data_IF_726123862846
#
_entry.id   IF_726123862846
#
_cell.length_a   1.000
_cell.length_b   1.000
_cell.length_c   1.000
_cell.angle_alpha   90.00
_cell.angle_beta   90.00
_cell.angle_gamma   90.00
#
_symmetry.space_group_name_H-M   'P 1'
#
loop_
_entity.id
_entity.type
_entity.pdbx_description
1 polymer ?
#
# COMPACT_ATOMS: atom_id res chain seq x y z
N UNK A 1 36.36 28.78 -16.80
CA UNK A 1 36.35 27.32 -17.02
C UNK A 1 35.53 26.88 -15.74
N UNK A 2 34.02 27.02 -15.91
CA UNK A 2 32.98 26.52 -14.85
C UNK A 2 31.50 26.39 -15.31
N UNK A 3 31.35 25.34 -15.47
CA UNK A 3 30.24 24.87 -16.20
C UNK A 3 29.95 23.44 -16.05
N UNK A 4 30.76 22.78 -14.62
CA UNK A 4 30.32 21.46 -14.29
C UNK A 4 29.62 21.02 -13.12
N UNK A 5 28.65 21.57 -12.81
CA UNK A 5 27.95 20.77 -11.85
C UNK A 5 26.98 21.21 -11.04
N UNK A 6 25.88 21.32 -12.26
CA UNK A 6 24.31 21.32 -12.38
C UNK A 6 23.80 20.00 -12.48
N UNK A 7 23.63 18.98 -12.96
CA UNK A 7 23.49 18.00 -13.89
C UNK A 7 23.42 16.75 -13.47
N UNK A 8 23.91 16.83 -11.50
CA UNK A 8 24.07 15.66 -10.77
C UNK A 8 22.79 15.30 -9.82
N UNK A 9 21.97 16.64 -9.38
CA UNK A 9 21.05 16.34 -8.75
C UNK A 9 19.68 16.47 -9.56
N UNK A 10 19.54 16.56 -10.58
CA UNK A 10 18.03 16.90 -11.36
C UNK A 10 17.87 14.88 -12.18
N UNK A 11 18.67 14.21 -12.08
CA UNK A 11 18.81 12.86 -12.08
C UNK A 11 18.29 11.88 -10.83
N UNK A 12 18.25 12.30 -10.00
CA UNK A 12 17.73 11.79 -8.60
C UNK A 12 16.68 12.02 -8.36
N UNK A 13 15.78 12.87 -8.73
CA UNK A 13 14.29 13.44 -8.18
C UNK A 13 13.73 12.14 -9.32
N UNK A 14 14.11 11.77 -10.28
CA UNK A 14 12.86 11.24 -11.17
C UNK A 14 13.12 9.35 -10.88
N UNK A 15 13.86 9.09 -9.99
CA UNK A 15 14.16 7.35 -10.38
C UNK A 15 13.81 7.24 -8.62
N UNK A 16 12.75 7.84 -7.88
CA UNK A 16 12.21 7.60 -6.95
C UNK A 16 10.82 6.49 -6.80
N UNK A 17 10.59 6.71 -8.49
CA UNK A 17 9.09 5.89 -8.50
C UNK A 17 9.49 4.45 -9.31
N UNK A 18 10.25 3.74 -9.35
CA UNK A 18 10.44 3.06 -9.88
C UNK A 18 10.44 1.71 -8.86
N UNK A 19 10.55 1.75 -7.33
CA UNK A 19 10.41 0.68 -6.69
C UNK A 19 8.95 -0.43 -6.41
N UNK A 20 8.32 -0.13 -7.57
CA UNK A 20 6.72 -0.30 -7.55
C UNK A 20 7.14 -1.33 -9.00
N UNK A 21 7.53 -1.66 -9.14
CA UNK A 21 7.46 -2.53 -10.39
C UNK A 21 8.61 -3.92 -10.63
N UNK A 22 7.85 -4.69 -9.52
CA UNK A 22 8.71 -5.93 -10.14
C UNK A 22 7.56 -7.36 -9.52
N UNK A 23 6.69 -7.28 -9.83
CA UNK A 23 5.25 -8.02 -9.92
C UNK A 23 4.45 -8.59 -10.63
N UNK A 24 4.51 -7.77 -11.82
CA UNK A 24 3.36 -7.81 -12.89
C UNK A 24 3.50 -8.82 -13.78
N UNK A 25 4.21 -9.91 -13.21
CA UNK A 25 3.52 -11.06 -14.58
C UNK A 25 3.65 -12.58 -13.53
N UNK A 26 2.79 -12.70 -12.35
CA UNK A 26 2.65 -13.89 -11.76
C UNK A 26 1.38 -14.12 -11.84
N UNK A 27 -0.14 -13.25 -12.46
CA UNK A 27 -1.16 -12.90 -12.76
C UNK A 27 -2.51 -13.99 -13.28
N UNK A 28 -1.91 -14.79 -14.13
CA UNK A 28 -2.77 -15.52 -15.20
C UNK A 28 -3.02 -16.84 -15.13
N UNK A 29 -2.28 -17.43 -13.75
CA UNK A 29 -3.46 -18.86 -13.70
C UNK A 29 -4.56 -18.98 -12.33
N UNK A 30 -5.07 -17.88 -12.24
CA UNK A 30 -6.17 -18.44 -11.30
C UNK A 30 -7.12 -17.79 -11.41
N UNK A 31 -7.83 -17.42 -12.35
CA UNK A 31 -9.46 -16.99 -12.39
C UNK A 31 -10.10 -17.95 -12.74
N UNK A 32 -10.55 -18.53 -11.76
CA UNK A 32 -11.69 -19.88 -11.48
C UNK A 32 -12.76 -18.73 -11.77
N UNK A 33 -13.85 -19.27 -13.11
CA UNK A 33 -15.15 -18.25 -12.40
C UNK A 33 -16.00 -18.71 -11.47
N UNK A 34 -16.42 -17.47 -10.59
CA UNK A 34 -17.61 -17.26 -9.65
C UNK A 34 -17.99 -16.69 -10.29
N UNK A 35 -19.69 -17.02 -10.93
CA UNK A 35 -20.49 -15.84 -10.91
C UNK A 35 -21.31 -15.86 -9.57
N UNK A 36 -22.03 -14.85 -9.20
CA UNK A 36 -22.66 -14.59 -8.23
C UNK A 36 -23.58 -12.86 -8.21
N UNK A 37 -24.65 -13.66 -7.81
CA UNK A 37 -25.90 -12.90 -8.51
C UNK A 37 -25.77 -11.16 -7.61
N UNK A 38 -26.37 -10.49 -7.92
CA UNK A 38 -26.47 -8.88 -7.90
C UNK A 38 -27.75 -8.96 -6.90
N UNK A 39 -27.11 -8.35 -5.57
CA UNK A 39 -28.90 -7.96 -4.99
C UNK A 39 -28.38 -6.25 -5.00
N UNK A 40 -28.93 -5.63 -5.23
CA UNK A 40 -29.34 -4.02 -5.56
C UNK A 40 -29.66 -3.62 -3.72
N UNK A 41 -28.69 -2.73 -2.75
CA UNK A 41 -28.82 -1.78 -1.96
C UNK A 41 -28.24 -0.85 -1.98
N UNK A 42 -29.16 0.44 -1.72
CA UNK A 42 -28.90 1.64 -2.09
C UNK A 42 -27.89 2.30 -1.29
N UNK A 43 -27.22 2.94 -1.59
CA UNK A 43 -26.18 4.61 -1.18
C UNK A 43 -26.63 5.27 0.20
N UNK A 44 -25.82 5.38 1.24
CA UNK A 44 -25.68 6.54 1.74
C UNK A 44 -24.72 7.12 2.36
N UNK A 45 -23.98 8.32 1.72
CA UNK A 45 -22.72 8.70 2.49
C UNK A 45 -23.18 9.58 3.36
N UNK A 46 -21.96 9.26 5.22
CA UNK A 46 -22.17 9.98 5.71
C UNK A 46 -20.40 10.24 6.92
N UNK A 47 -20.12 11.96 6.27
CA UNK A 47 -18.47 12.30 7.03
C UNK A 47 -18.31 11.76 7.95
N UNK A 48 -16.85 11.48 8.61
CA UNK A 48 -16.02 11.77 9.67
C UNK A 48 -16.68 11.90 10.89
N UNK A 49 -16.15 11.83 11.85
CA UNK A 49 -15.82 12.12 13.39
C UNK A 49 -14.88 11.32 14.16
N UNK A 50 -13.85 11.50 15.03
CA UNK A 50 -12.77 11.17 15.37
C UNK A 50 -13.51 11.28 16.77
N UNK A 51 -13.17 10.02 17.89
CA UNK A 51 -12.18 10.13 18.99
C UNK A 51 -13.04 8.60 20.18
N UNK A 52 -11.37 8.46 20.53
CA UNK A 52 -10.96 8.12 21.39
C UNK A 52 -11.32 6.48 22.09
N UNK A 53 -10.66 5.54 22.14
CA UNK A 53 -10.27 4.69 23.21
C UNK A 53 -11.33 3.32 23.58
N UNK A 54 -11.00 2.20 23.70
CA UNK A 54 -10.89 0.95 24.47
C UNK A 54 -11.59 -0.16 24.31
N UNK A 55 -10.13 -1.34 24.40
CA UNK A 55 -10.47 -2.43 24.85
C UNK A 55 -11.04 -3.54 23.45
N UNK A 56 -10.34 -4.62 23.45
CA UNK A 56 -10.08 -5.66 22.91
C UNK A 56 -11.46 -6.01 22.31
N UNK A 57 -12.10 -5.55 21.46
CA UNK A 57 -13.15 -6.31 20.49
C UNK A 57 -12.55 -7.07 19.21
N UNK A 58 -12.78 -8.78 19.62
CA UNK A 58 -12.79 -9.80 18.48
C UNK A 58 -13.17 -9.02 17.05
N UNK A 59 -12.69 -8.35 16.28
CA UNK A 59 -13.45 -8.32 15.25
C UNK A 59 -14.52 -9.35 14.61
N UNK A 60 -15.68 -9.81 14.97
CA UNK A 60 -16.87 -11.00 14.81
C UNK A 60 -17.45 -9.99 14.03
N UNK A 61 -17.27 -10.54 12.48
CA UNK A 61 -17.89 -10.38 11.00
C UNK A 61 -19.34 -9.04 11.04
N UNK A 62 -19.14 -8.59 10.32
CA UNK A 62 -19.68 -8.35 9.33
C UNK A 62 -18.87 -8.84 8.22
N UNK A 63 -20.58 -9.59 7.02
CA UNK A 63 -19.74 -10.21 6.08
C UNK A 63 -19.60 -8.92 5.15
N UNK A 64 -19.33 -7.63 5.66
CA UNK A 64 -19.06 -6.85 4.36
C UNK A 64 -17.94 -6.38 5.17
N UNK A 65 -16.74 -6.36 4.18
CA UNK A 65 -14.99 -5.68 4.25
C UNK A 65 -15.42 -4.36 4.38
N UNK A 66 -14.86 -3.67 5.81
CA UNK A 66 -15.15 -2.45 6.46
C UNK A 66 -13.47 -1.76 6.53
N UNK A 67 -14.05 0.16 6.06
CA UNK A 67 -13.02 0.40 6.43
C UNK A 67 -11.72 0.35 7.43
N UNK A 68 -12.39 -0.22 8.87
CA UNK A 68 -11.73 -0.35 9.55
C UNK A 68 -10.60 -1.47 9.40
N UNK A 69 -11.02 -2.68 8.71
CA UNK A 69 -10.46 -3.55 8.83
C UNK A 69 -8.78 -2.99 7.49
N UNK A 70 -9.49 -2.64 6.20
CA UNK A 70 -8.39 -1.74 5.51
C UNK A 70 -7.18 -1.23 6.31
N UNK A 71 -8.01 -0.21 6.98
CA UNK A 71 -6.69 0.76 7.25
C UNK A 71 -5.95 0.27 9.11
N UNK A 72 -6.86 -1.03 9.22
CA UNK A 72 -5.76 -1.91 10.48
C UNK A 72 -5.00 -2.26 9.33
N UNK A 73 -5.09 -2.89 8.26
CA UNK A 73 -4.09 -3.73 7.57
C UNK A 73 -2.88 -2.75 7.38
N UNK A 74 -3.37 -1.56 6.63
CA UNK A 74 -2.56 -0.20 6.19
C UNK A 74 -1.42 -0.08 6.98
N UNK A 75 -2.03 0.42 7.83
CA UNK A 75 -0.97 1.03 9.44
C UNK A 75 -0.57 0.50 9.59
N UNK A 76 -0.71 -0.97 9.76
CA UNK A 76 0.12 -2.35 10.42
C UNK A 76 1.62 -2.45 9.64
N UNK A 77 1.13 -2.27 8.36
CA UNK A 77 1.84 -2.98 7.12
C UNK A 77 2.37 -2.05 6.45
N UNK A 78 2.33 -0.28 7.19
CA UNK A 78 3.26 1.04 6.54
C UNK A 78 3.69 1.54 7.71
N UNK A 79 3.91 0.73 8.76
CA UNK A 79 4.21 1.28 10.04
C UNK A 79 5.88 0.54 10.32
N UNK A 80 6.46 0.86 10.17
CA UNK A 80 7.81 0.20 10.41
C UNK A 80 9.22 1.07 10.96
N UNK A 81 9.87 0.35 11.95
CA UNK A 81 11.55 1.10 12.34
C UNK A 81 12.38 0.84 11.36
N UNK A 82 12.53 -0.26 10.48
CA UNK A 82 13.42 -1.07 9.75
C UNK A 82 12.59 -1.58 8.61
N UNK A 83 13.38 -1.99 7.69
CA UNK A 83 12.97 -2.76 6.51
C UNK A 83 12.18 -4.13 7.23
N UNK A 84 11.57 -4.68 6.78
CA UNK A 84 10.55 -5.59 7.29
C UNK A 84 10.26 -5.79 8.55
N UNK A 85 10.32 -4.80 9.70
CA UNK A 85 10.52 -5.12 11.30
C UNK A 85 8.62 -5.18 11.54
N UNK A 86 7.96 -4.87 10.91
CA UNK A 86 6.70 -4.99 11.12
C UNK A 86 5.99 -6.64 10.77
N UNK A 87 6.74 -7.35 10.65
CA UNK A 87 6.42 -8.56 9.60
C UNK A 87 5.74 -9.34 10.58
N UNK A 88 5.80 -9.52 11.80
CA UNK A 88 4.87 -10.17 12.63
C UNK A 88 3.36 -9.82 12.43
N UNK A 89 3.46 -8.48 12.96
CA UNK A 89 1.86 -8.04 12.70
C UNK A 89 1.07 -7.89 11.98
N UNK A 90 1.56 -7.88 10.54
CA UNK A 90 0.78 -7.84 9.54
C UNK A 90 0.88 -9.07 8.67
N UNK A 91 1.63 -10.09 9.04
CA UNK A 91 1.28 -11.61 8.70
C UNK A 91 0.13 -12.45 9.15
N UNK A 92 -0.67 -12.19 10.25
CA UNK A 92 -2.13 -12.19 10.81
C UNK A 92 -3.17 -11.70 10.22
N UNK A 93 -2.95 -10.47 9.40
CA UNK A 93 -3.63 -9.65 8.32
C UNK A 93 -3.80 -10.01 6.41
N UNK A 94 -3.35 -11.30 6.81
CA UNK A 94 -3.38 -11.78 5.31
C UNK A 94 -2.71 -13.07 5.02
N UNK A 95 -3.40 -13.56 3.91
CA UNK A 95 -2.87 -15.31 3.56
C UNK A 95 -1.67 -15.52 3.44
N UNK A 96 -1.45 -16.61 3.88
CA UNK A 96 -0.13 -17.34 3.66
C UNK A 96 0.85 -16.98 1.76
N UNK A 97 0.08 -17.11 1.34
CA UNK A 97 1.03 -16.64 -0.12
C UNK A 97 0.71 -15.59 -0.62
N UNK A 98 0.01 -14.64 0.11
CA UNK A 98 0.38 -13.14 0.15
C UNK A 98 1.75 -13.06 0.98
N UNK A 99 2.32 -13.44 2.37
CA UNK A 99 2.64 -12.96 2.86
C UNK A 99 3.94 -13.67 2.21
N UNK A 100 4.35 -14.86 1.65
CA UNK A 100 5.35 -15.20 1.12
C UNK A 100 5.63 -14.90 -0.11
N UNK A 101 4.80 -14.02 -1.04
CA UNK A 101 5.30 -13.35 -1.66
C UNK A 101 6.02 -12.16 -1.29
N UNK A 102 5.35 -11.18 -0.45
CA UNK A 102 6.29 -10.31 0.12
C UNK A 102 7.30 -10.72 0.67
N UNK A 103 7.25 -11.66 1.51
CA UNK A 103 8.61 -12.14 2.21
C UNK A 103 10.05 -12.82 0.91
N UNK A 104 9.41 -13.13 0.10
CA UNK A 104 10.36 -13.42 -1.33
C UNK A 104 10.52 -11.68 -1.99
N UNK A 105 9.93 -11.00 -2.32
CA UNK A 105 10.58 -9.62 -2.45
C UNK A 105 10.89 -8.75 -1.87
N UNK A 106 11.11 -8.75 -0.15
CA UNK A 106 11.83 -8.25 0.78
C UNK A 106 13.49 -9.15 0.32
N UNK A 107 13.50 -10.25 0.24
CA UNK A 107 14.44 -11.19 0.60
C UNK A 107 15.23 -11.24 -0.55
N UNK A 108 14.49 -11.03 -2.14
CA UNK A 108 15.39 -10.03 -3.45
C UNK A 108 15.76 -8.93 -3.83
N UNK A 109 15.00 -7.69 -2.99
CA UNK A 109 15.48 -6.36 -2.65
C UNK A 109 16.82 -6.22 -2.47
N UNK A 110 17.16 -6.65 -0.90
CA UNK A 110 18.20 -6.26 0.01
C UNK A 110 17.86 -5.68 0.72
N UNK A 111 18.26 -5.11 1.98
CA UNK A 111 18.19 -4.08 2.82
C UNK A 111 18.46 -2.73 2.25
N UNK A 112 18.74 -2.54 0.88
CA UNK A 112 19.75 -1.36 0.48
C UNK A 112 18.71 -0.68 -0.99
N UNK A 113 18.16 -0.34 -0.61
CA UNK A 113 17.43 0.73 -1.86
C UNK A 113 18.74 1.99 -2.11
N UNK A 114 18.43 1.77 -3.45
CA UNK A 114 19.46 2.20 -4.49
C UNK A 114 19.97 3.73 -4.04
N UNK A 115 19.47 3.74 -2.70
CA UNK A 115 20.01 5.65 -1.98
C UNK A 115 20.20 5.74 -0.41
N UNK A 116 20.55 4.35 0.05
CA UNK A 116 20.52 4.28 1.36
C UNK A 116 19.14 3.82 1.97
N UNK A 117 18.90 3.35 3.92
CA UNK A 117 18.43 2.65 4.24
C UNK A 117 17.15 3.25 4.58
N UNK A 118 15.73 2.70 4.25
CA UNK A 118 14.45 3.65 4.54
C UNK A 118 13.96 2.73 6.15
N UNK A 119 13.87 3.84 7.18
CA UNK A 119 14.05 4.11 8.68
C UNK A 119 12.25 4.79 9.02
N UNK A 120 12.09 4.37 10.30
CA UNK A 120 11.36 5.06 10.76
C UNK A 120 10.04 5.34 9.87
N UNK A 121 9.36 4.25 9.13
CA UNK A 121 8.63 4.30 8.17
C UNK A 121 6.73 4.72 8.94
N UNK A 122 6.38 5.37 8.58
CA UNK A 122 5.03 5.88 9.58
C UNK A 122 3.74 5.96 8.42
N UNK A 123 2.57 5.30 8.44
CA UNK A 123 1.23 5.52 7.96
C UNK A 123 1.03 6.64 9.08
N UNK A 124 0.68 7.66 7.88
CA UNK A 124 -0.38 9.06 7.95
C UNK A 124 -1.65 9.16 7.56
N UNK A 125 -2.37 8.69 6.83
CA UNK A 125 -3.74 8.31 6.50
C UNK A 125 -3.79 7.57 4.91
N UNK A 126 -5.08 7.49 4.55
CA UNK A 126 -5.46 6.80 3.27
C UNK A 126 -6.89 7.36 3.00
N UNK A 127 -7.04 7.57 1.77
CA UNK A 127 -8.43 7.25 1.24
C UNK A 127 -8.69 6.04 0.54
N UNK A 128 -9.88 5.27 0.86
CA UNK A 128 -10.56 3.86 0.28
C UNK A 128 -11.73 4.06 -0.89
N UNK A 129 -11.21 3.46 -1.40
CA UNK A 129 -12.86 2.79 -2.65
C UNK A 129 -13.09 1.84 -2.14
N UNK A 130 -13.61 1.06 -1.49
CA UNK A 130 -14.46 -0.29 -1.07
C UNK A 130 -15.28 -0.75 -2.09
N UNK A 131 -15.13 -1.80 -3.00
CA UNK A 131 -15.97 -2.67 -3.72
C UNK A 131 -16.02 -3.93 -3.31
N UNK A 132 -17.50 -3.94 -2.57
CA UNK A 132 -17.88 -5.09 -1.99
C UNK A 132 -18.49 -5.82 -2.85
N UNK A 133 -18.70 -6.09 -3.77
CA UNK A 133 -19.00 -7.17 -4.63
C UNK A 133 -17.87 -7.99 -5.03
N UNK A 134 -16.68 -7.19 -5.35
CA UNK A 134 -15.18 -8.38 -5.85
C UNK A 134 -14.29 -8.18 -4.89
N UNK A 135 -14.76 -8.13 -3.16
CA UNK A 135 -13.76 -7.63 -2.66
C UNK A 135 -12.40 -6.96 -2.82
N UNK A 136 -12.49 -5.74 -3.36
CA UNK A 136 -11.45 -5.10 -4.06
C UNK A 136 -11.71 -3.91 -3.39
N UNK A 137 -10.38 -3.21 -3.15
CA UNK A 137 -10.26 -2.17 -2.21
C UNK A 137 -9.08 -1.45 -2.75
N UNK A 138 -9.56 -0.38 -3.85
CA UNK A 138 -8.69 0.68 -4.29
C UNK A 138 -8.00 1.82 -3.17
N UNK A 139 -6.61 2.02 -2.69
CA UNK A 139 -6.37 2.94 -1.31
C UNK A 139 -5.14 3.84 -1.98
N UNK A 140 -5.08 4.78 -1.86
CA UNK A 140 -4.69 6.22 -2.11
C UNK A 140 -3.82 5.96 -0.57
N UNK A 141 -2.49 6.14 -0.22
CA UNK A 141 -1.71 5.65 1.15
C UNK A 141 -1.13 6.94 1.11
N UNK A 142 -0.94 7.77 1.99
CA UNK A 142 0.22 8.64 2.60
C UNK A 142 0.90 7.92 3.83
N UNK A 143 2.38 8.60 3.53
CA UNK A 143 3.15 8.13 5.03
C UNK A 143 4.42 8.64 4.08
N UNK A 144 5.04 9.02 5.48
CA UNK A 144 6.59 9.44 5.73
C UNK A 144 7.52 8.67 6.17
N UNK A 145 8.61 8.39 6.16
CA UNK A 145 10.26 8.18 6.24
C UNK A 145 11.42 8.55 6.57
N UNK A 146 12.17 8.26 7.66
CA UNK A 146 13.99 8.51 6.58
C UNK A 146 14.67 8.20 5.96
N UNK A 147 15.66 8.57 5.92
CA UNK A 147 16.79 7.92 4.89
C UNK A 147 17.70 7.80 5.36
N UNK A 148 19.05 7.01 6.04
CA UNK A 148 20.29 6.78 6.59
C UNK A 148 21.34 6.04 4.93
N UNK A 149 22.55 7.00 5.34
CA UNK A 149 23.37 6.68 4.74
C UNK A 149 24.07 4.84 5.41
N UNK A 150 23.77 5.05 6.43
CA UNK A 150 24.01 3.60 7.19
C UNK A 150 22.84 3.42 8.37
N UNK A 151 22.63 2.06 7.92
CA UNK A 151 21.42 1.86 9.65
C UNK A 151 22.02 1.68 10.54
N UNK A 152 23.20 1.54 11.11
CA UNK A 152 23.80 1.26 12.26
C UNK A 152 24.00 2.45 12.59
N UNK A 153 24.40 3.51 12.18
CA UNK A 153 24.92 4.71 12.54
C UNK A 153 24.07 5.89 12.90
N UNK A 154 23.40 6.84 13.82
CA UNK A 154 21.92 7.81 13.82
C UNK A 154 22.73 8.44 13.01
N UNK A 155 23.73 9.47 13.00
CA UNK A 155 23.89 10.18 12.74
C UNK A 155 24.47 10.58 10.98
N UNK A 156 23.76 9.08 10.48
CA UNK A 156 24.19 9.08 8.70
C UNK A 156 22.77 9.60 8.12
N UNK A 157 21.50 10.53 9.39
CA UNK A 157 20.54 10.77 8.48
C UNK A 157 20.82 11.57 7.67
N UNK A 158 20.55 11.17 6.02
CA UNK A 158 20.35 12.20 5.00
C UNK A 158 19.08 12.81 5.01
N UNK A 159 17.69 12.40 4.98
CA UNK A 159 16.55 12.61 5.10
C UNK A 159 15.68 11.98 5.73
N UNK A 160 14.83 13.52 7.44
CA UNK A 160 14.18 13.15 7.44
C UNK A 160 12.93 13.88 7.35
N UNK A 161 11.40 12.78 7.34
CA UNK A 161 10.29 12.88 7.24
C UNK A 161 9.98 13.35 5.92
N UNK A 162 10.62 12.69 4.53
CA UNK A 162 10.27 12.27 3.57
C UNK A 162 8.60 11.86 3.58
N UNK A 163 8.03 12.23 3.11
CA UNK A 163 6.28 12.36 2.75
C UNK A 163 6.72 11.42 1.18
N UNK A 164 5.80 10.75 1.22
CA UNK A 164 5.59 9.63 0.20
C UNK A 164 4.49 9.46 -0.10
N UNK A 165 3.62 8.75 -1.35
CA UNK A 165 2.01 8.96 -1.81
C UNK A 165 2.37 7.37 -2.70
N UNK A 166 1.34 6.52 -2.29
CA UNK A 166 1.34 5.45 -3.26
C UNK A 166 -0.24 5.08 -3.29
N UNK A 167 -0.64 4.24 -5.02
CA UNK A 167 -1.74 4.05 -4.96
C UNK A 167 -1.77 2.35 -4.76
N UNK A 168 -2.47 1.88 -4.56
CA UNK A 168 -2.43 0.45 -4.17
C UNK A 168 -4.23 -0.30 -4.47
N UNK A 169 -3.93 -1.61 -5.15
CA UNK A 169 -5.43 -2.36 -5.28
C UNK A 169 -4.90 -3.48 -4.08
N UNK A 170 -5.84 -2.95 -3.18
CA UNK A 170 -6.05 -4.68 -2.20
C UNK A 170 -6.97 -5.78 -2.44
N UNK A 171 -6.72 -6.92 -2.51
CA UNK A 171 -7.79 -7.60 -2.85
C UNK A 171 -7.90 -8.68 -1.39
N UNK A 172 -9.05 -8.66 -1.10
CA UNK A 172 -9.12 -9.32 -0.04
C UNK A 172 -10.04 -10.64 0.31
N UNK A 173 -10.35 -11.82 0.60
CA UNK A 173 -10.78 -12.85 1.23
C UNK A 173 -11.30 -12.67 2.25
N UNK A 174 -12.54 -13.66 2.26
CA UNK A 174 -13.12 -13.60 3.86
C UNK A 174 -13.33 -15.36 3.87
N UNK A 175 -12.34 -15.74 5.11
CA UNK A 175 -12.01 -16.92 5.45
C UNK A 175 -12.18 -17.66 7.02
N UNK A 176 -12.70 -18.52 7.26
CA UNK A 176 -12.67 -18.25 8.80
C UNK A 176 -13.22 -17.68 9.77
N UNK A 177 -14.36 -16.45 9.08
CA UNK A 177 -14.66 -15.59 9.89
C UNK A 177 -13.79 -14.09 9.94
N UNK A 178 -12.56 -14.24 9.26
CA UNK A 178 -11.90 -13.06 9.25
C UNK A 178 -11.48 -12.55 7.96
N UNK A 179 -11.16 -11.51 7.21
CA UNK A 179 -11.11 -10.94 6.09
C UNK A 179 -9.19 -10.33 6.16
N UNK A 180 -9.00 -11.34 5.36
CA UNK A 180 -7.31 -11.44 5.08
C UNK A 180 -7.43 -10.70 3.46
N UNK A 181 -5.93 -10.07 3.70
CA UNK A 181 -5.05 -9.44 1.73
C UNK A 181 -4.82 -10.72 1.68
N UNK A 182 -5.28 -10.84 0.38
CA UNK A 182 -4.95 -12.10 -0.91
C UNK A 182 -4.06 -11.16 -1.32
N UNK A 183 -4.06 -10.02 -2.04
CA UNK A 183 -2.96 -9.57 -3.18
C UNK A 183 -3.15 -8.36 -2.87
N UNK A 184 -1.55 -7.52 -3.25
CA UNK A 184 -1.36 -5.66 -2.88
C UNK A 184 -0.64 -5.49 -4.28
N UNK A 185 -1.62 -4.80 -4.99
CA UNK A 185 -1.41 -4.20 -6.31
C UNK A 185 -0.82 -3.43 -6.85
N UNK A 186 0.30 -2.66 -6.97
CA UNK A 186 0.25 -1.34 -7.24
C UNK A 186 -0.48 -0.49 -8.17
N UNK A 187 -1.10 -0.01 -8.59
CA UNK A 187 -1.79 0.97 -9.46
C UNK A 187 -1.24 2.35 -10.24
N UNK A 188 -1.46 2.67 -11.07
CA UNK A 188 -1.08 3.81 -11.59
C UNK A 188 -2.56 4.41 -12.17
N UNK A 189 -3.40 5.83 -12.07
CA UNK A 189 -4.38 6.13 -12.59
C UNK A 189 -3.60 7.33 -13.09
N UNK A 190 -4.32 7.16 -14.37
CA UNK A 190 -4.37 8.49 -15.70
C UNK A 190 -5.26 8.87 -15.78
N UNK A 191 -5.24 10.42 -15.61
CA UNK A 191 -6.60 11.20 -16.46
C UNK A 191 -6.00 11.54 -17.85
N UNK A 192 -6.49 10.45 -18.61
CA UNK A 192 -6.41 10.67 -20.10
C UNK A 192 -8.20 11.34 -20.44
N UNK A 193 -8.28 12.57 -20.17
CA UNK A 193 -9.22 13.07 -20.91
C UNK A 193 -9.81 12.87 -22.49
N UNK A 194 -10.19 11.86 -22.79
CA UNK A 194 -10.32 11.85 -24.54
C UNK A 194 -11.47 12.41 -24.74
N UNK A 195 -11.52 13.56 -24.55
CA UNK A 195 -12.65 14.78 -24.90
C UNK A 195 -12.90 14.29 -26.68
N UNK A 196 -13.08 13.34 -26.93
CA UNK A 196 -13.34 13.55 -28.66
C UNK A 196 -14.49 14.46 -29.11
N UNK A 197 -13.79 15.42 -29.47
CA UNK A 197 -14.91 16.58 -30.15
C UNK A 197 -15.29 16.13 -30.83
N UNK A 198 -17.09 15.73 -30.67
CA UNK A 198 -17.59 16.29 -31.41
C UNK A 198 -18.36 17.50 -32.33
N UNK A 199 -17.64 17.39 -33.65
CA UNK A 199 -17.96 18.59 -34.19
C UNK A 199 -18.90 18.86 -34.39
N UNK A 200 -19.82 20.13 -34.61
CA UNK A 200 -20.94 20.51 -34.95
C UNK A 200 -21.01 20.78 -36.35
#
# INVERSE_FOLDING_TARGET
MEEKNKNSKLKIIGMIILIVIALGTIGWHFLGNHTTKTNKQTQTSQSSTSISHSSEQQLKTSDKLSEKVVNTFLKTYYTAESNNSNAKDYEPLMTEDAYGVIQSAVKSRGSMGQNGYIMNQKFDQSSLYINSGNQTVFCNVDYHYDIYKDKDDPKSKIVSDFKSHLTIELQYTHKNGEWLVQAITPITITNNVTGEKINE
#
